data_IF_042601833332
#
_entry.id   IF_042601833332
#
_cell.length_a   1.000
_cell.length_b   1.000
_cell.length_c   1.000
_cell.angle_alpha   90.00
_cell.angle_beta   90.00
_cell.angle_gamma   90.00
#
_symmetry.space_group_name_H-M   'P 1'
#
loop_
_entity.id
_entity.type
_entity.pdbx_description
1 polymer ?
#
# COMPACT_ATOMS: atom_id res chain seq x y z
N UNK A 1 34.13 -47.16 -39.60
CA UNK A 1 32.41 -45.84 -40.07
C UNK A 1 31.46 -45.43 -38.99
N UNK A 2 30.87 -46.78 -38.18
CA UNK A 2 30.12 -46.60 -37.42
C UNK A 2 30.11 -45.66 -36.37
N UNK A 3 30.91 -45.40 -35.37
CA UNK A 3 31.07 -44.64 -34.17
C UNK A 3 30.86 -43.39 -34.42
N UNK A 4 30.84 -42.47 -35.27
CA UNK A 4 30.82 -41.43 -35.41
C UNK A 4 29.45 -41.08 -35.83
N UNK A 5 28.53 -41.80 -36.46
CA UNK A 5 26.75 -41.72 -36.52
C UNK A 5 26.46 -41.29 -35.65
N UNK A 6 26.58 -42.57 -34.75
CA UNK A 6 25.75 -42.94 -33.28
C UNK A 6 26.12 -40.92 -32.33
N UNK A 7 27.44 -40.80 -32.53
CA UNK A 7 27.70 -39.60 -31.75
C UNK A 7 26.38 -38.33 -32.10
N UNK A 8 26.89 -38.32 -33.19
CA UNK A 8 25.92 -37.27 -34.12
C UNK A 8 24.13 -37.68 -33.97
N UNK A 9 23.77 -38.69 -34.11
CA UNK A 9 22.43 -38.77 -33.75
C UNK A 9 21.76 -38.42 -32.85
N UNK A 10 22.92 -38.96 -31.03
CA UNK A 10 22.61 -38.67 -29.86
C UNK A 10 22.90 -37.24 -29.44
N UNK A 11 23.49 -36.66 -29.94
CA UNK A 11 23.64 -34.99 -30.39
C UNK A 11 22.64 -34.16 -30.46
N UNK A 12 21.92 -34.58 -31.78
CA UNK A 12 20.85 -34.39 -32.19
C UNK A 12 19.72 -34.55 -31.61
N UNK A 13 19.43 -35.51 -30.88
CA UNK A 13 18.49 -36.27 -30.24
C UNK A 13 18.34 -35.20 -28.66
N UNK A 14 19.75 -35.33 -28.27
CA UNK A 14 19.58 -34.53 -26.77
C UNK A 14 19.16 -33.13 -27.30
N UNK A 15 19.72 -32.24 -28.40
CA UNK A 15 19.61 -30.46 -28.54
C UNK A 15 17.51 -30.64 -28.93
N UNK A 16 16.99 -31.51 -29.28
CA UNK A 16 15.81 -31.60 -29.66
C UNK A 16 14.83 -31.79 -28.25
N UNK A 17 15.41 -32.70 -27.43
CA UNK A 17 15.04 -33.13 -25.66
C UNK A 17 15.05 -31.62 -25.07
N UNK A 18 16.79 -30.52 -24.80
CA UNK A 18 17.03 -29.67 -24.66
C UNK A 18 15.57 -28.00 -25.00
N UNK A 19 15.48 -28.12 -26.43
CA UNK A 19 14.88 -27.04 -26.76
C UNK A 19 13.32 -27.61 -26.51
N UNK A 20 12.94 -28.95 -26.66
CA UNK A 20 11.41 -29.14 -25.99
C UNK A 20 11.25 -28.81 -24.67
N UNK A 21 12.13 -28.94 -23.38
CA UNK A 21 12.18 -28.59 -22.11
C UNK A 21 12.23 -27.10 -22.16
N UNK A 22 13.34 -26.43 -22.72
CA UNK A 22 12.85 -24.77 -22.64
C UNK A 22 11.64 -24.28 -23.16
N UNK A 23 10.89 -24.66 -24.66
CA UNK A 23 9.65 -24.32 -25.05
C UNK A 23 8.50 -24.67 -23.88
N UNK A 24 8.78 -25.72 -23.26
CA UNK A 24 7.47 -26.05 -22.42
C UNK A 24 7.56 -25.25 -20.73
N UNK A 25 9.08 -24.67 -20.37
CA UNK A 25 8.95 -24.00 -19.80
C UNK A 25 8.63 -22.26 -19.61
N UNK A 26 8.89 -22.11 -20.96
CA UNK A 26 8.71 -21.12 -21.88
C UNK A 26 7.01 -20.56 -22.00
N UNK A 27 6.42 -21.75 -22.29
CA UNK A 27 5.03 -21.91 -22.58
C UNK A 27 4.40 -21.86 -21.56
N UNK A 28 5.12 -22.32 -20.02
CA UNK A 28 4.43 -22.40 -18.75
C UNK A 28 4.55 -21.10 -17.70
N UNK A 29 5.64 -20.52 -18.19
CA UNK A 29 6.10 -19.44 -17.92
C UNK A 29 4.96 -17.61 -18.35
N UNK A 30 4.37 -17.98 -19.68
CA UNK A 30 3.66 -17.40 -20.19
C UNK A 30 2.04 -17.30 -19.62
N UNK A 31 2.08 -18.87 -19.99
CA UNK A 31 0.65 -19.12 -19.07
C UNK A 31 0.26 -18.30 -17.43
N UNK A 32 0.95 -18.88 -16.75
CA UNK A 32 1.29 -18.39 -15.61
C UNK A 32 1.08 -17.08 -15.49
N UNK A 33 2.14 -16.59 -16.35
CA UNK A 33 2.28 -14.72 -16.53
C UNK A 33 0.89 -14.02 -17.11
N UNK A 34 -0.06 -14.87 -17.85
CA UNK A 34 -1.37 -14.33 -18.62
C UNK A 34 -2.30 -14.47 -17.48
N UNK A 35 -2.04 -15.19 -16.32
CA UNK A 35 -3.52 -15.81 -15.36
C UNK A 35 -3.07 -14.83 -14.12
N UNK A 36 -1.61 -14.65 -14.17
CA UNK A 36 -1.29 -13.50 -12.83
C UNK A 36 -2.18 -11.78 -13.46
N UNK A 37 -1.64 -11.49 -15.06
CA UNK A 37 -2.55 -10.76 -15.39
C UNK A 37 -4.25 -10.54 -15.44
N UNK A 38 -4.50 -11.63 -15.23
CA UNK A 38 -6.24 -12.07 -15.28
C UNK A 38 -7.08 -11.57 -13.91
N UNK A 39 -6.31 -11.41 -12.63
CA UNK A 39 -7.52 -10.65 -11.07
C UNK A 39 -7.49 -8.99 -12.30
N UNK A 40 -8.99 -9.58 -12.88
CA UNK A 40 -9.19 -7.96 -12.58
C UNK A 40 -9.96 -7.83 -11.84
N UNK A 41 -9.00 -6.51 -11.02
CA UNK A 41 -9.81 -5.46 -10.16
C UNK A 41 -10.44 -5.32 -10.45
N UNK A 42 -11.79 -5.12 -10.06
CA UNK A 42 -12.93 -4.10 -10.67
C UNK A 42 -12.25 -2.93 -10.26
N UNK A 43 -12.35 -2.25 -11.20
CA UNK A 43 -12.22 -0.63 -11.64
C UNK A 43 -13.30 0.09 -10.53
N UNK A 44 -12.73 0.85 -10.01
CA UNK A 44 -13.75 1.87 -9.01
C UNK A 44 -14.79 2.73 -9.67
N UNK A 45 -15.64 3.07 -9.40
CA UNK A 45 -16.44 4.10 -9.83
C UNK A 45 -15.86 5.29 -9.16
N UNK A 46 -16.53 6.47 -10.28
CA UNK A 46 -15.55 7.74 -9.58
C UNK A 46 -16.47 8.19 -8.59
N UNK A 47 -17.25 7.71 -8.10
CA UNK A 47 -18.24 7.82 -6.65
C UNK A 47 -17.24 6.69 -5.52
N UNK A 48 -17.10 6.24 -5.71
CA UNK A 48 -16.27 4.93 -4.83
C UNK A 48 -14.77 5.64 -4.67
N UNK A 49 -14.38 6.15 -5.73
CA UNK A 49 -12.96 6.75 -6.10
C UNK A 49 -13.32 7.74 -4.86
N UNK A 50 -14.30 8.70 -4.82
CA UNK A 50 -14.50 9.65 -3.89
C UNK A 50 -14.53 9.90 -2.75
N UNK A 51 -15.16 8.68 -2.12
CA UNK A 51 -15.77 8.02 -0.57
C UNK A 51 -14.58 7.70 -0.24
N UNK A 52 -13.47 7.04 -1.17
CA UNK A 52 -12.47 6.70 -0.40
C UNK A 52 -11.16 7.95 -0.54
N UNK A 53 -11.49 8.77 -1.26
CA UNK A 53 -11.02 10.10 -0.82
C UNK A 53 -11.23 10.88 0.34
N UNK A 54 -12.65 11.17 0.52
CA UNK A 54 -12.94 11.37 2.07
C UNK A 54 -12.43 10.83 2.75
N UNK A 55 -12.41 9.48 3.20
CA UNK A 55 -12.14 8.78 3.92
C UNK A 55 -10.82 8.79 4.75
N UNK A 56 -9.80 8.89 3.60
CA UNK A 56 -8.59 9.39 3.81
C UNK A 56 -7.89 10.56 4.32
N UNK A 57 -9.05 11.56 3.71
CA UNK A 57 -8.35 12.92 4.28
C UNK A 57 -9.27 13.04 5.53
N UNK A 58 -10.17 12.37 5.91
CA UNK A 58 -11.15 12.19 7.48
C UNK A 58 -9.85 11.71 8.30
N UNK A 59 -9.15 10.40 8.16
CA UNK A 59 -8.14 9.77 8.91
C UNK A 59 -6.94 10.40 8.87
N UNK A 60 -6.49 11.57 8.14
CA UNK A 60 -5.53 12.48 8.73
C UNK A 60 -5.88 13.67 9.50
N UNK A 61 -7.34 13.79 8.85
CA UNK A 61 -7.36 14.97 9.91
C UNK A 61 -8.07 14.54 11.65
N UNK A 62 -8.31 13.21 11.43
CA UNK A 62 -8.32 12.72 13.19
C UNK A 62 -7.07 12.23 13.66
N UNK A 63 -6.20 11.79 12.64
CA UNK A 63 -4.49 11.73 13.44
C UNK A 63 -4.38 13.19 14.05
N UNK A 64 -4.16 14.24 13.41
CA UNK A 64 -3.55 15.55 13.06
C UNK A 64 -4.02 16.38 14.59
N UNK A 65 -5.66 16.35 14.45
CA UNK A 65 -6.58 16.86 15.40
C UNK A 65 -6.44 16.00 17.31
N UNK A 66 -6.06 14.99 17.23
CA UNK A 66 -6.01 14.59 18.79
C UNK A 66 -4.53 14.16 19.20
N UNK A 67 -3.39 14.55 18.11
CA UNK A 67 -2.14 14.36 18.68
C UNK A 67 -1.49 15.92 17.79
N UNK A 68 -1.54 16.89 18.18
CA UNK A 68 -1.02 18.32 17.90
C UNK A 68 0.37 17.63 18.88
N UNK A 69 1.23 17.12 18.01
CA UNK A 69 2.67 17.45 18.08
C UNK A 69 2.92 18.80 17.36
N UNK A 70 3.01 19.89 18.50
CA UNK A 70 3.05 21.03 18.35
C UNK A 70 3.63 21.59 16.87
N UNK A 71 2.40 21.79 16.05
CA UNK A 71 2.44 22.52 15.29
C UNK A 71 2.50 24.04 15.49
N UNK A 72 2.85 24.25 16.80
CA UNK A 72 3.13 25.60 17.37
C UNK A 72 4.70 25.83 17.30
N UNK A 73 4.68 26.73 16.54
CA UNK A 73 5.59 27.41 16.10
C UNK A 73 5.69 28.07 14.53
N UNK A 74 4.53 28.49 14.14
CA UNK A 74 4.28 29.27 13.17
C UNK A 74 3.47 30.58 13.23
N UNK A 75 3.47 31.31 14.40
CA UNK A 75 3.34 32.85 14.68
C UNK A 75 4.27 33.37 16.06
N UNK A 76 5.36 33.76 15.73
CA UNK A 76 6.00 34.75 16.85
C UNK A 76 6.05 36.12 15.17
N UNK A 77 5.70 37.28 15.75
CA UNK A 77 5.51 38.48 15.09
C UNK A 77 6.30 39.30 14.43
N UNK A 78 5.96 40.03 13.16
CA UNK A 78 7.20 40.71 12.43
C UNK A 78 8.03 40.36 11.27
N UNK A 79 7.92 41.52 10.37
CA UNK A 79 7.19 42.21 9.45
C UNK A 79 7.38 41.65 8.43
N UNK A 80 6.44 42.54 7.32
CA UNK A 80 6.31 42.26 5.46
C UNK A 80 7.50 42.30 4.90
N UNK A 81 8.07 41.15 4.39
CA UNK A 81 9.01 41.02 2.74
C UNK A 81 7.88 40.47 2.17
N UNK A 82 7.79 40.83 0.57
CA UNK A 82 6.61 40.61 -0.56
C UNK A 82 8.02 39.75 -1.28
N UNK A 83 7.51 38.50 -1.41
CA UNK A 83 8.18 37.68 -2.47
C UNK A 83 6.96 37.06 -3.00
N UNK A 84 6.86 37.42 -4.96
CA UNK A 84 5.77 36.85 -5.73
C UNK A 84 6.45 35.57 -5.95
N UNK A 85 5.25 34.48 -5.95
CA UNK A 85 5.26 33.21 -7.26
C UNK A 85 5.66 31.83 -6.09
N UNK A 86 4.82 30.89 -6.89
CA UNK A 86 4.34 29.85 -6.09
C UNK A 86 5.28 28.77 -6.15
N UNK A 87 5.71 28.03 -4.94
CA UNK A 87 6.19 26.74 -4.75
C UNK A 87 6.24 26.39 -4.03
N UNK A 88 5.50 24.79 -3.53
CA UNK A 88 6.24 24.15 -1.91
C UNK A 88 6.27 24.28 -0.86
N UNK A 89 5.61 24.80 0.33
CA UNK A 89 5.99 24.74 1.96
C UNK A 89 5.75 23.24 2.13
N UNK A 90 7.00 22.58 1.58
CA UNK A 90 7.28 21.65 1.93
C UNK A 90 7.27 21.32 3.47
N UNK A 91 6.43 20.59 4.41
CA UNK A 91 6.31 20.36 5.40
C UNK A 91 7.62 19.19 5.58
N UNK A 92 8.81 19.58 6.53
CA UNK A 92 9.52 18.45 6.88
C UNK A 92 9.30 17.58 7.55
N UNK A 93 9.95 16.47 6.91
CA UNK A 93 9.32 15.12 7.60
C UNK A 93 9.25 14.61 9.10
N UNK A 94 9.89 15.56 9.93
CA UNK A 94 9.72 15.70 11.36
C UNK A 94 8.87 16.10 11.38
N UNK A 95 8.51 16.96 10.92
CA UNK A 95 6.73 17.71 11.42
C UNK A 95 5.38 16.84 11.22
N UNK A 96 5.58 16.00 9.98
CA UNK A 96 4.56 15.37 8.85
C UNK A 96 4.04 14.23 10.12
N UNK A 97 2.57 13.76 10.62
CA UNK A 97 2.68 12.90 11.38
C UNK A 97 2.69 11.28 10.23
N UNK A 98 2.99 10.19 10.85
CA UNK A 98 3.47 9.13 10.15
C UNK A 98 2.36 7.80 10.05
N UNK A 99 1.83 7.55 9.17
CA UNK A 99 1.03 6.41 9.38
C UNK A 99 1.61 5.45 8.09
N UNK A 100 1.20 3.95 9.32
CA UNK A 100 1.51 3.03 8.70
C UNK A 100 0.12 2.07 8.34
N UNK A 101 0.85 1.62 6.98
CA UNK A 101 -0.54 0.78 6.41
C UNK A 101 0.17 -0.83 7.24
N UNK A 102 -0.56 -1.06 8.02
CA UNK A 102 0.24 -2.00 9.31
C UNK A 102 -0.08 -3.66 7.97
N UNK A 103 -1.23 -3.35 7.59
CA UNK A 103 -1.53 -5.29 7.18
C UNK A 103 -1.94 -4.56 5.27
N UNK A 104 -1.95 -5.66 4.48
CA UNK A 104 -2.04 -5.15 3.25
C UNK A 104 -3.96 -5.09 3.33
N UNK A 105 -4.43 -4.44 2.24
CA UNK A 105 -6.18 -4.30 2.34
C UNK A 105 -5.82 -5.11 0.67
N UNK A 106 -6.69 -6.52 0.33
CA UNK A 106 -6.73 -7.47 -0.24
C UNK A 106 -5.73 -7.78 -0.90
N UNK A 107 -4.83 -8.03 -0.13
CA UNK A 107 -3.35 -7.78 -0.87
C UNK A 107 -2.52 -6.64 -1.50
N UNK A 108 -3.39 -5.38 -1.32
CA UNK A 108 -2.58 -4.38 -2.22
C UNK A 108 -2.05 -3.43 -0.54
N UNK A 109 -0.78 -2.56 -0.84
CA UNK A 109 -0.40 -1.75 0.60
C UNK A 109 -0.35 -0.50 -0.21
N UNK A 110 -1.28 -0.22 -0.78
CA UNK A 110 -2.00 1.45 -1.21
C UNK A 110 -3.31 1.90 -0.64
N UNK A 111 -3.65 0.70 -0.40
CA UNK A 111 -5.61 1.15 -0.17
C UNK A 111 -6.09 1.54 -0.80
N UNK A 112 -6.35 1.30 -2.20
CA UNK A 112 -6.64 1.65 -3.44
C UNK A 112 -6.20 3.76 -3.61
N UNK A 113 -5.25 4.09 -2.90
CA UNK A 113 -4.67 4.85 -3.52
C UNK A 113 -4.04 5.25 -4.60
N UNK A 114 -3.36 3.78 -4.63
CA UNK A 114 -2.19 4.01 -5.82
C UNK A 114 -0.67 4.76 -5.48
N UNK A 115 -0.93 5.05 -4.39
CA UNK A 115 0.32 5.88 -4.19
C UNK A 115 0.58 5.72 -2.04
N UNK A 116 1.71 6.53 -2.15
CA UNK A 116 2.52 6.10 -0.70
C UNK A 116 3.15 7.52 -0.76
N UNK A 117 3.75 8.01 0.65
CA UNK A 117 4.38 9.25 1.23
C UNK A 117 3.11 10.13 1.48
N UNK A 118 4.21 11.30 0.82
CA UNK A 118 2.46 12.86 0.53
C UNK A 118 2.27 12.58 -0.53
N UNK A 119 2.33 11.82 -1.26
CA UNK A 119 2.28 11.74 -2.92
C UNK A 119 0.63 11.62 -2.56
N UNK A 120 0.79 10.21 -1.60
CA UNK A 120 -0.60 9.30 -1.27
C UNK A 120 -1.89 10.44 -0.90
N UNK A 121 -1.57 11.54 -0.65
CA UNK A 121 -2.73 12.91 -0.33
C UNK A 121 -2.71 13.58 -1.71
N UNK A 122 -1.89 14.12 -1.93
CA UNK A 122 -1.96 14.64 -3.23
C UNK A 122 -2.64 14.10 -4.63
N UNK A 123 -2.54 12.89 -4.67
CA UNK A 123 -3.14 12.63 -5.55
C UNK A 123 -4.73 12.57 -5.72
N UNK A 124 -5.12 12.28 -4.28
CA UNK A 124 -6.37 12.40 -3.56
C UNK A 124 -7.02 14.26 -3.82
N UNK A 125 -6.11 15.05 -4.13
CA UNK A 125 -6.31 16.89 -3.90
C UNK A 125 -6.03 17.35 -2.90
N UNK A 126 -5.48 17.01 -2.02
CA UNK A 126 -4.78 17.26 -0.91
C UNK A 126 -3.44 17.95 -0.43
N UNK A 127 -2.80 18.75 -1.23
CA UNK A 127 -1.38 19.11 -1.27
C UNK A 127 -0.49 18.69 0.32
N UNK A 128 -1.48 20.06 1.18
CA UNK A 128 -1.04 20.31 2.02
C UNK A 128 -1.19 19.56 3.40
N UNK A 129 -2.21 18.55 3.13
CA UNK A 129 -2.05 17.16 4.43
C UNK A 129 -0.49 17.44 4.96
N UNK A 130 -0.41 17.80 6.37
CA UNK A 130 0.61 17.20 7.14
C UNK A 130 1.62 15.75 7.67
N UNK A 131 0.29 14.79 6.49
CA UNK A 131 0.62 13.56 6.76
C UNK A 131 1.40 12.69 5.46
N UNK A 132 2.25 11.36 6.40
CA UNK A 132 2.98 10.64 5.70
C UNK A 132 2.57 9.26 5.82
N UNK A 133 2.22 8.55 4.42
CA UNK A 133 1.70 7.31 4.61
C UNK A 133 2.57 6.47 4.06
N UNK A 134 3.12 5.40 4.38
CA UNK A 134 3.86 3.90 4.05
C UNK A 134 3.16 2.72 4.75
N UNK A 135 4.26 1.49 4.00
CA UNK A 135 3.85 0.46 4.35
C UNK A 135 4.97 -0.12 4.87
N UNK A 136 6.64 0.88 4.99
CA UNK A 136 7.34 0.33 5.29
C UNK A 136 7.38 -0.05 7.01
N UNK A 137 7.45 -1.43 7.44
CA UNK A 137 7.52 -1.24 9.04
C UNK A 137 8.85 -0.72 9.68
N UNK A 138 9.64 -0.78 8.69
CA UNK A 138 11.16 -0.85 9.31
C UNK A 138 11.40 0.52 9.28
N UNK A 139 10.90 1.62 8.50
CA UNK A 139 10.98 3.21 8.45
C UNK A 139 11.58 3.35 9.98
N UNK A 140 10.76 3.32 10.63
CA UNK A 140 11.07 3.38 12.24
C UNK A 140 9.80 2.72 13.10
N UNK A 141 10.62 2.41 14.41
CA UNK A 141 10.38 1.74 15.75
C UNK A 141 8.67 2.18 15.28
N UNK A 142 8.29 1.06 15.39
CA UNK A 142 6.21 0.80 15.68
C UNK A 142 5.54 1.85 16.64
N UNK A 143 6.09 1.58 17.75
CA UNK A 143 5.75 2.70 18.69
C UNK A 143 5.45 4.49 18.23
N UNK A 144 6.71 4.91 17.54
CA UNK A 144 6.94 5.96 16.76
C UNK A 144 5.55 6.95 15.62
N UNK A 145 5.48 5.49 15.19
CA UNK A 145 4.16 6.14 13.91
C UNK A 145 3.00 6.46 14.78
N UNK A 146 2.17 7.67 14.28
CA UNK A 146 1.06 8.60 15.10
C UNK A 146 -0.25 7.55 14.84
N UNK A 147 -0.15 6.69 13.65
CA UNK A 147 -1.11 5.84 13.27
C UNK A 147 -0.95 4.81 12.76
N UNK A 148 -1.07 3.35 13.35
CA UNK A 148 -1.28 1.62 12.45
C UNK A 148 -2.43 1.60 11.65
N UNK A 149 -2.79 1.50 10.31
CA UNK A 149 -4.15 1.39 9.88
C UNK A 149 -4.08 -0.27 9.20
N UNK A 150 -5.13 -1.35 9.91
CA UNK A 150 -5.46 -2.32 9.70
C UNK A 150 -6.60 -2.83 8.60
N UNK A 151 -6.59 -3.68 7.93
CA UNK A 151 -7.47 -3.91 7.15
C UNK A 151 -8.46 -5.26 7.78
N UNK A 152 -9.36 -5.87 8.00
CA UNK A 152 -9.77 -7.21 8.54
C UNK A 152 -9.42 -7.91 7.67
N UNK A 153 -9.80 -7.57 6.38
CA UNK A 153 -9.47 -9.21 5.33
C UNK A 153 -7.94 -9.01 4.99
N UNK A 154 -7.15 -8.72 5.72
CA UNK A 154 -5.71 -8.56 5.09
C UNK A 154 -5.56 -10.21 5.12
N UNK A 155 -4.65 -10.50 3.90
CA UNK A 155 -3.59 -11.58 4.07
C UNK A 155 -2.53 -11.68 4.81
N UNK A 156 -2.11 -10.22 4.70
CA UNK A 156 -1.05 -10.67 6.36
C UNK A 156 -1.64 -10.58 8.10
N UNK A 157 -3.05 -10.77 7.91
CA UNK A 157 -3.65 -10.31 9.07
C UNK A 157 -2.96 -12.09 9.69
N UNK A 158 -2.25 -12.04 11.14
CA UNK A 158 -1.63 -13.08 11.72
C UNK A 158 -1.90 -12.61 13.36
N UNK A 159 -2.44 -12.60 14.24
CA UNK A 159 -2.60 -12.76 15.91
C UNK A 159 -0.86 -12.20 16.49
N UNK A 160 0.20 -13.44 15.49
CA UNK A 160 1.20 -13.20 16.07
C UNK A 160 2.12 -12.00 15.85
N UNK A 161 1.21 -11.71 14.36
CA UNK A 161 2.16 -10.48 14.12
C UNK A 161 1.31 -9.29 14.05
N UNK A 162 1.13 -9.46 15.06
CA UNK A 162 0.27 -7.83 16.25
C UNK A 162 1.46 -6.99 16.65
N UNK A 163 1.33 -5.47 16.62
CA UNK A 163 2.08 -4.91 17.43
C UNK A 163 1.75 -5.41 18.91
N UNK A 164 3.38 -5.33 19.18
CA UNK A 164 3.21 -6.11 20.96
C UNK A 164 3.32 -4.79 21.82
N UNK A 165 3.70 -3.35 21.17
CA UNK A 165 3.96 -2.15 22.00
C UNK A 165 2.93 -1.43 21.06
N UNK A 166 2.26 -0.54 22.20
CA UNK A 166 1.61 0.86 21.24
C UNK A 166 2.07 2.36 21.98
N UNK A 167 2.15 3.01 21.41
CA UNK A 167 2.27 4.11 22.09
C UNK A 167 0.84 4.97 22.76
N UNK A 168 0.41 5.63 23.86
CA UNK A 168 -0.43 5.83 24.26
C UNK A 168 -1.42 7.10 23.29
N UNK A 169 -0.21 7.97 22.57
CA UNK A 169 -0.71 8.48 21.02
C UNK A 169 -1.13 7.70 19.88
N UNK A 170 -0.33 6.30 19.53
CA UNK A 170 -0.88 5.70 18.50
C UNK A 170 -2.29 5.69 18.28
N UNK A 171 -2.50 5.78 16.90
CA UNK A 171 -3.87 5.26 16.81
C UNK A 171 -3.75 4.21 15.67
N UNK A 172 -4.90 3.37 16.62
CA UNK A 172 -5.29 2.10 15.50
C UNK A 172 -6.60 2.12 14.63
N UNK A 173 -6.43 2.07 13.39
CA UNK A 173 -7.44 2.78 12.33
C UNK A 173 -7.91 1.39 11.45
N UNK A 174 -9.07 1.25 11.94
CA UNK A 174 -9.73 -0.07 11.10
C UNK A 174 -10.14 0.72 9.65
N UNK A 175 -9.49 0.03 8.94
CA UNK A 175 -9.95 0.53 7.50
C UNK A 175 -11.08 -0.37 6.70
N UNK A 176 -12.30 -0.14 6.07
CA UNK A 176 -13.17 -1.22 5.38
C UNK A 176 -13.96 -0.30 4.53
N UNK A 177 -14.00 -0.57 3.30
CA UNK A 177 -15.00 0.67 1.96
C UNK A 177 -15.99 -0.71 1.82
N UNK A 178 -16.50 -1.82 2.53
CA UNK A 178 -17.34 -2.67 2.60
C UNK A 178 -18.70 -2.54 3.51
N UNK A 179 -19.65 -2.64 3.20
CA UNK A 179 -20.71 -2.55 4.56
C UNK A 179 -20.87 -3.37 5.39
N UNK A 180 -20.93 -3.37 6.56
CA UNK A 180 -21.22 -4.01 7.83
C UNK A 180 -21.47 -5.69 7.04
N UNK A 181 -21.07 -6.99 7.11
CA UNK A 181 -21.32 -8.15 6.93
C UNK A 181 -22.33 -8.09 7.98
N UNK A 182 -23.47 -8.40 7.77
CA UNK A 182 -24.80 -8.97 8.93
C UNK A 182 -24.26 -10.27 8.93
N UNK A 183 -23.46 -11.18 10.09
CA UNK A 183 -23.71 -12.54 9.98
C UNK A 183 -25.42 -12.77 9.64
N UNK A 184 -25.15 -13.87 8.51
CA UNK A 184 -26.64 -14.31 8.07
C UNK A 184 -26.27 -16.05 9.20
N UNK A 185 -26.58 -15.54 10.43
CA UNK A 185 -27.09 -16.38 11.54
C UNK A 185 -28.63 -16.29 11.20
N UNK A 186 -28.96 -17.10 10.56
CA UNK A 186 -30.40 -17.36 10.18
C UNK A 186 -31.10 -16.96 11.81
N UNK A 187 -32.15 -16.43 11.80
CA UNK A 187 -33.84 -16.54 12.88
C UNK A 187 -33.83 -18.04 12.67
N UNK A 188 -33.50 -19.19 13.15
CA UNK A 188 -33.81 -20.28 13.53
C UNK A 188 -35.45 -19.22 14.26
N UNK A 189 -36.48 -19.19 14.02
CA UNK A 189 -37.62 -19.15 14.15
C UNK A 189 -37.66 -20.74 15.26
#
# INVERSE_FOLDING_TARGET
MNTRINLLITGVAHKKRLFLIILTLVLFSWTYFSVIKKRNFPTLSNSQLLDIKSMIQDMCQDVVSRNPKQLANSNTSQPSVSINVMTGNEVPFDQLKKILFYTDCYGGWDYFIGATGREAFRVLGCPDAPCYVTSNRSLMPLDQFDALVFHPRANSFAMANMPKIRSPHQRYIMWIIESGCYPSHALRE
#
